data_IF_581092107292
#
_entry.id   IF_581092107292
#
_cell.length_a   1.000
_cell.length_b   1.000
_cell.length_c   1.000
_cell.angle_alpha   90.00
_cell.angle_beta   90.00
_cell.angle_gamma   90.00
#
_symmetry.space_group_name_H-M   'P 1'
#
loop_
_entity.id
_entity.type
_entity.pdbx_description
1 polymer ?
#
# COMPACT_ATOMS: atom_id res chain seq x y z
N UNK A 1 -3.63 0.29 2.86
CA UNK A 1 -2.44 -0.50 3.62
C UNK A 1 -1.65 -0.02 5.32
N UNK A 2 -1.20 -0.55 6.24
CA UNK A 2 -1.05 -0.15 7.44
C UNK A 2 0.68 0.99 6.72
N UNK A 3 0.65 1.98 7.35
CA UNK A 3 2.16 2.84 7.04
C UNK A 3 3.37 1.80 7.61
N UNK A 4 4.32 1.75 7.01
CA UNK A 4 5.25 1.61 6.87
C UNK A 4 5.54 2.01 8.26
N UNK A 5 6.08 1.85 9.13
CA UNK A 5 6.30 2.67 10.39
C UNK A 5 7.83 2.53 9.87
N UNK A 6 8.76 3.56 9.75
CA UNK A 6 9.85 3.59 9.79
C UNK A 6 10.48 4.05 10.90
N UNK A 7 10.99 3.53 11.95
CA UNK A 7 11.52 4.00 13.35
C UNK A 7 12.64 4.60 12.95
N UNK A 8 12.32 5.74 13.99
CA UNK A 8 13.60 6.59 14.44
C UNK A 8 14.32 6.60 15.93
N UNK A 9 12.95 5.79 16.31
CA UNK A 9 13.30 5.48 17.47
C UNK A 9 14.56 5.19 18.42
N UNK A 10 15.36 5.35 17.75
CA UNK A 10 17.01 5.60 18.66
C UNK A 10 17.65 7.19 18.60
N UNK A 11 17.89 7.83 19.45
CA UNK A 11 18.66 8.98 19.66
C UNK A 11 19.65 8.36 19.13
N UNK A 12 20.47 9.83 18.43
CA UNK A 12 21.15 9.35 17.29
C UNK A 12 22.82 9.15 18.69
N UNK A 13 23.99 8.54 17.88
CA UNK A 13 24.69 7.79 18.79
C UNK A 13 25.80 8.93 19.24
N UNK A 14 25.40 9.11 20.69
CA UNK A 14 26.26 10.73 21.09
C UNK A 14 27.92 10.22 20.59
N UNK A 15 28.29 11.44 19.58
CA UNK A 15 30.07 11.74 19.11
C UNK A 15 29.95 11.93 19.88
N UNK A 16 31.33 12.64 20.58
CA UNK A 16 31.83 14.29 21.21
C UNK A 16 31.28 14.82 20.42
N UNK A 17 31.01 16.09 21.45
CA UNK A 17 30.31 17.39 20.53
C UNK A 17 30.96 18.08 20.01
N UNK A 18 30.07 18.44 18.13
CA UNK A 18 30.66 18.90 16.82
C UNK A 18 29.57 19.63 16.67
N UNK A 19 29.83 20.57 15.51
CA UNK A 19 28.81 21.07 15.05
C UNK A 19 28.21 20.37 13.62
N UNK A 20 28.53 19.00 13.62
CA UNK A 20 28.49 18.04 12.81
C UNK A 20 27.23 17.21 13.20
N UNK A 21 27.13 17.15 14.76
CA UNK A 21 26.12 16.06 15.55
C UNK A 21 25.05 17.41 15.71
N UNK A 22 25.18 18.52 16.27
CA UNK A 22 24.23 19.17 16.42
C UNK A 22 23.27 19.42 15.44
N UNK A 23 23.80 19.39 14.13
CA UNK A 23 23.54 19.50 12.58
C UNK A 23 22.41 18.18 12.36
N UNK A 24 22.70 17.44 12.62
CA UNK A 24 22.06 15.56 12.35
C UNK A 24 21.37 16.00 13.82
N UNK A 25 21.12 15.71 14.90
CA UNK A 25 19.91 16.35 15.82
C UNK A 25 19.39 17.21 15.47
N UNK A 26 19.87 18.15 15.08
CA UNK A 26 18.60 19.80 14.54
C UNK A 26 17.48 18.84 13.16
N UNK A 27 18.40 17.94 12.39
CA UNK A 27 17.46 17.19 11.13
C UNK A 27 16.44 16.33 11.31
N UNK A 28 16.93 15.87 12.50
CA UNK A 28 16.09 14.81 12.75
C UNK A 28 14.81 14.93 13.83
N UNK A 29 15.48 16.52 14.70
CA UNK A 29 14.08 16.95 15.29
C UNK A 29 12.98 17.65 14.01
N UNK A 30 13.86 18.40 13.24
CA UNK A 30 12.77 19.02 11.96
C UNK A 30 11.93 17.79 11.31
N UNK A 31 12.53 16.48 11.10
CA UNK A 31 12.16 15.65 10.70
C UNK A 31 11.10 14.78 10.91
N UNK A 32 11.53 14.62 12.70
CA UNK A 32 10.12 14.29 13.19
C UNK A 32 9.30 15.11 13.83
N UNK A 33 9.27 16.35 13.46
CA UNK A 33 7.99 17.59 13.01
C UNK A 33 7.53 17.33 11.91
N UNK A 34 7.73 16.72 10.68
CA UNK A 34 7.02 16.55 9.54
C UNK A 34 7.82 17.64 8.64
N UNK A 35 8.87 18.43 8.92
CA UNK A 35 8.99 19.82 8.16
C UNK A 35 10.34 18.99 7.38
N UNK A 36 10.08 18.40 6.42
CA UNK A 36 10.60 17.40 5.61
C UNK A 36 11.31 18.29 4.61
N UNK A 37 11.18 19.21 4.15
CA UNK A 37 11.88 20.23 3.32
C UNK A 37 13.22 20.50 4.04
N UNK A 38 13.07 21.35 5.44
CA UNK A 38 14.36 21.61 6.03
C UNK A 38 15.22 20.51 6.32
N UNK A 39 14.77 19.55 6.81
CA UNK A 39 15.28 18.11 7.46
C UNK A 39 16.33 17.57 6.07
N UNK A 40 15.91 17.56 5.01
CA UNK A 40 16.37 17.31 3.41
C UNK A 40 17.38 18.05 3.34
N UNK A 41 17.56 19.70 3.52
CA UNK A 41 18.65 20.54 3.41
C UNK A 41 20.02 20.12 4.19
N UNK A 42 18.97 19.89 5.48
CA UNK A 42 20.30 19.85 6.62
C UNK A 42 21.03 18.03 6.34
N UNK A 43 20.20 17.45 6.52
CA UNK A 43 20.59 16.17 6.28
C UNK A 43 22.15 16.13 5.00
N UNK A 44 21.18 16.74 3.60
CA UNK A 44 22.34 16.95 2.37
C UNK A 44 23.48 18.07 3.12
N UNK A 45 23.34 19.13 3.56
CA UNK A 45 24.43 19.91 4.04
C UNK A 45 25.15 18.89 4.84
N UNK A 46 24.70 18.08 5.80
CA UNK A 46 25.60 17.54 6.59
C UNK A 46 26.70 16.38 5.78
N UNK A 47 26.05 15.70 5.06
CA UNK A 47 26.74 14.85 3.43
C UNK A 47 27.66 15.77 2.58
N UNK A 48 28.00 16.85 2.78
CA UNK A 48 28.20 17.82 1.57
C UNK A 48 29.74 17.94 2.70
N UNK A 49 29.63 17.75 3.72
CA UNK A 49 30.85 18.03 4.66
C UNK A 49 31.29 16.34 5.17
N UNK A 50 30.59 15.56 5.47
CA UNK A 50 31.16 14.16 5.41
C UNK A 50 30.29 13.29 4.54
N UNK A 51 30.88 12.71 3.56
CA UNK A 51 29.80 12.02 2.83
C UNK A 51 29.42 10.64 3.06
N UNK A 52 30.28 10.44 4.45
CA UNK A 52 30.42 8.90 4.90
C UNK A 52 29.47 8.75 6.19
N UNK A 53 28.54 9.90 6.40
CA UNK A 53 28.06 9.99 8.14
C UNK A 53 26.83 9.12 7.61
N UNK A 54 26.98 7.98 8.72
CA UNK A 54 25.76 6.73 8.65
C UNK A 54 24.36 7.65 9.03
N UNK A 55 24.35 8.33 9.81
CA UNK A 55 23.33 8.55 10.57
C UNK A 55 22.45 9.83 9.48
N UNK A 56 22.85 10.54 8.63
CA UNK A 56 22.36 11.52 7.78
C UNK A 56 21.99 10.67 6.91
N UNK A 57 22.94 9.56 6.02
CA UNK A 57 22.55 8.89 4.90
C UNK A 57 20.93 7.88 5.58
N UNK A 58 21.32 7.43 6.74
CA UNK A 58 20.33 6.30 6.85
C UNK A 58 18.88 7.59 7.32
N UNK A 59 18.74 8.61 7.81
CA UNK A 59 17.82 9.19 7.98
C UNK A 59 17.11 10.14 6.73
N UNK A 60 18.12 10.41 5.84
CA UNK A 60 17.98 10.96 4.20
C UNK A 60 17.33 9.78 3.68
N UNK A 61 17.95 8.67 4.14
CA UNK A 61 16.81 7.43 3.18
C UNK A 61 15.84 7.44 3.60
N UNK A 62 15.24 7.20 4.67
CA UNK A 62 13.67 7.47 5.71
C UNK A 62 12.93 8.16 5.32
N UNK A 63 13.82 9.69 5.03
CA UNK A 63 12.88 10.65 4.32
C UNK A 63 12.49 10.69 2.62
N UNK A 64 13.73 10.02 2.36
CA UNK A 64 13.28 9.90 0.56
C UNK A 64 12.09 8.89 0.61
N UNK A 65 12.64 8.04 1.42
CA UNK A 65 11.35 6.51 1.87
C UNK A 65 9.77 7.15 1.99
N UNK A 66 9.92 8.23 2.53
CA UNK A 66 8.54 8.63 3.01
C UNK A 66 8.05 9.69 2.01
N UNK A 67 8.66 10.32 0.84
CA UNK A 67 8.11 11.20 0.13
C UNK A 67 8.65 10.15 -1.62
N UNK A 68 8.22 8.65 -0.93
CA UNK A 68 8.07 7.75 -2.08
C UNK A 68 9.10 7.44 -3.19
N UNK A 69 10.27 8.07 -2.99
CA UNK A 69 11.64 8.28 -3.71
C UNK A 69 12.36 6.88 -2.99
N UNK A 70 11.58 5.65 -3.15
CA UNK A 70 12.00 4.19 -2.41
C UNK A 70 13.76 4.12 -3.37
N UNK A 71 13.63 4.06 -4.47
CA UNK A 71 15.12 3.45 -4.89
C UNK A 71 16.55 4.53 -4.83
N UNK A 72 16.01 5.42 -4.24
CA UNK A 72 17.41 6.67 -3.75
C UNK A 72 17.09 6.09 -2.00
N UNK A 73 16.25 5.88 -1.31
CA UNK A 73 15.79 5.72 -0.44
C UNK A 73 16.97 4.35 0.15
N UNK A 74 16.99 3.43 -1.07
CA UNK A 74 17.51 2.11 -0.51
C UNK A 74 19.12 2.10 -0.88
N UNK A 75 19.05 3.28 -1.25
CA UNK A 75 20.72 3.16 -1.88
C UNK A 75 21.40 4.45 -1.01
N UNK A 76 20.60 5.05 -0.34
CA UNK A 76 21.19 5.77 0.99
C UNK A 76 20.77 5.58 2.42
N UNK A 77 20.26 3.82 2.26
CA UNK A 77 20.57 3.24 3.76
C UNK A 77 21.47 1.94 3.40
N UNK A 78 22.06 1.76 2.16
CA UNK A 78 22.98 0.84 1.81
C UNK A 78 23.95 1.41 1.94
N UNK A 79 24.38 2.45 1.21
CA UNK A 79 25.71 3.44 2.10
C UNK A 79 25.77 3.91 3.42
N UNK A 80 24.44 3.94 4.03
CA UNK A 80 24.72 3.67 5.77
C UNK A 80 25.01 2.58 6.34
N UNK A 81 24.22 2.13 5.86
CA UNK A 81 25.07 -0.12 6.35
C UNK A 81 27.02 -0.29 5.90
N UNK A 82 26.91 0.22 5.12
CA UNK A 82 28.55 0.09 4.25
C UNK A 82 29.41 0.48 5.37
N UNK A 83 29.31 1.96 6.14
CA UNK A 83 29.60 2.68 6.94
C UNK A 83 29.42 1.81 8.15
N UNK A 84 28.32 1.35 8.92
CA UNK A 84 27.76 0.44 10.01
C UNK A 84 27.13 -0.19 10.05
N UNK A 85 27.75 -1.71 9.27
CA UNK A 85 26.93 -2.70 9.39
C UNK A 85 26.20 -3.59 10.51
N UNK A 86 26.65 -2.84 11.66
CA UNK A 86 25.76 -2.96 12.92
C UNK A 86 24.68 -2.08 12.89
N UNK A 87 24.54 -1.46 12.22
CA UNK A 87 23.08 -0.45 12.70
C UNK A 87 21.61 -1.09 12.41
N UNK A 88 21.25 -1.51 13.75
CA UNK A 88 19.95 -2.66 13.43
C UNK A 88 18.69 -1.71 12.44
N UNK A 89 18.80 -0.88 13.40
CA UNK A 89 17.16 0.11 12.56
C UNK A 89 17.46 0.86 11.37
N UNK A 90 18.52 0.74 10.78
CA UNK A 90 18.70 0.96 9.25
C UNK A 90 18.96 -0.44 8.53
N UNK A 91 18.83 -1.48 8.99
CA UNK A 91 18.27 -2.67 8.08
C UNK A 91 17.19 -2.89 8.59
N UNK A 92 16.04 -2.53 9.55
CA UNK A 92 14.56 -2.96 9.21
C UNK A 92 14.58 -1.83 8.71
N UNK A 93 15.06 -0.52 8.33
CA UNK A 93 14.27 0.61 7.46
C UNK A 93 14.89 -0.36 5.83
N UNK A 94 15.58 -0.47 6.11
CA UNK A 94 16.05 -1.23 4.15
C UNK A 94 15.15 -1.95 3.92
N UNK A 95 14.61 -3.19 5.01
CA UNK A 95 13.67 -4.36 4.40
C UNK A 95 12.13 -3.15 4.36
N UNK A 96 12.19 -2.38 4.97
CA UNK A 96 10.83 -1.69 4.89
C UNK A 96 10.62 -1.01 2.95
N UNK A 97 11.91 -0.30 3.06
CA UNK A 97 11.92 -0.02 1.78
C UNK A 97 12.24 -1.12 0.22
N UNK A 98 12.91 -1.91 0.52
CA UNK A 98 12.80 -3.09 -0.34
C UNK A 98 11.44 -3.83 -0.39
N UNK A 99 10.75 -4.37 0.68
CA UNK A 99 9.32 -4.20 0.55
C UNK A 99 8.02 -3.52 0.00
N UNK A 100 8.62 -1.92 0.06
CA UNK A 100 7.59 -1.08 -0.97
C UNK A 100 8.40 -1.09 -2.35
N UNK A 101 9.86 -1.47 -2.53
CA UNK A 101 9.83 -1.79 -4.24
C UNK A 101 9.45 -3.23 -4.45
N UNK A 102 8.46 -4.04 -3.76
CA UNK A 102 8.38 -5.21 -4.23
C UNK A 102 9.57 -6.61 -3.92
N UNK A 103 10.60 -6.55 -3.35
CA UNK A 103 11.50 -7.02 -3.36
C UNK A 103 11.55 -7.95 -1.79
N UNK A 104 10.42 -8.22 -1.70
CA UNK A 104 10.11 -9.13 -0.49
C UNK A 104 10.88 -10.14 0.09
N UNK A 105 11.62 -11.04 -0.67
CA UNK A 105 13.10 -11.62 0.17
C UNK A 105 14.13 -10.99 0.85
N UNK A 106 14.45 -10.07 -0.04
CA UNK A 106 15.40 -8.91 0.30
C UNK A 106 14.73 -8.13 1.53
N UNK A 107 13.51 -7.87 1.29
CA UNK A 107 13.49 -7.66 2.55
C UNK A 107 13.15 -8.30 3.90
N UNK A 108 12.70 -9.68 3.95
CA UNK A 108 12.75 -10.76 4.89
C UNK A 108 14.53 -11.10 5.09
N UNK A 109 15.72 -10.68 4.41
CA UNK A 109 16.93 -10.77 4.76
C UNK A 109 17.48 -9.83 5.40
N UNK A 110 16.90 -8.31 5.29
CA UNK A 110 17.33 -7.05 5.98
C UNK A 110 16.64 -6.86 7.38
N UNK A 111 15.55 -7.96 7.77
CA UNK A 111 14.24 -7.69 8.99
C UNK A 111 15.36 -8.93 9.99
N UNK A 112 15.73 -10.13 9.35
CA UNK A 112 16.44 -11.27 9.59
C UNK A 112 17.89 -10.32 10.48
N UNK A 113 18.70 -9.68 9.44
CA UNK A 113 19.85 -8.79 10.08
C UNK A 113 19.58 -7.97 10.85
N UNK A 114 18.20 -6.94 11.07
CA UNK A 114 17.92 -6.37 12.22
C UNK A 114 17.91 -7.14 13.30
N UNK A 115 16.65 -8.08 13.57
CA UNK A 115 16.86 -9.04 14.46
C UNK A 115 18.19 -10.16 15.29
N UNK A 116 18.87 -9.87 14.36
CA UNK A 116 20.16 -10.35 14.40
C UNK A 116 21.23 -9.58 15.70
N UNK A 117 21.08 -7.97 15.15
CA UNK A 117 21.47 -6.95 16.04
C UNK A 117 20.54 -6.64 17.17
N UNK A 118 18.94 -6.45 17.07
CA UNK A 118 18.66 -5.83 18.11
C UNK A 118 16.88 -7.01 18.11
N UNK A 119 17.40 -8.25 18.64
CA UNK A 119 15.93 -9.50 18.78
C UNK A 119 14.94 -8.98 19.68
N UNK A 120 14.85 -7.54 20.17
CA UNK A 120 13.40 -7.15 21.15
C UNK A 120 12.84 -5.81 20.24
N UNK A 121 13.28 -5.90 18.81
CA UNK A 121 12.97 -5.36 17.70
C UNK A 121 11.37 -5.69 17.41
N UNK A 122 10.17 -5.57 18.04
CA UNK A 122 8.73 -5.68 17.59
C UNK A 122 8.49 -5.49 16.01
N UNK A 123 9.04 -4.50 15.80
CA UNK A 123 8.10 -4.24 14.24
C UNK A 123 8.91 -5.16 13.47
N UNK A 124 10.32 -4.92 13.35
CA UNK A 124 11.26 -5.93 12.73
C UNK A 124 10.68 -7.25 12.77
N UNK A 125 9.86 -7.86 13.78
CA UNK A 125 9.48 -9.26 14.03
C UNK A 125 8.10 -9.12 13.20
N UNK A 126 7.30 -7.95 13.57
CA UNK A 126 6.03 -7.83 12.50
C UNK A 126 6.41 -7.92 11.00
N UNK A 127 7.04 -6.93 10.97
CA UNK A 127 7.83 -6.83 9.21
C UNK A 127 7.77 -8.27 8.53
N UNK A 128 8.74 -8.93 9.06
CA UNK A 128 9.17 -10.23 8.97
C UNK A 128 8.28 -11.24 8.54
N UNK A 129 7.13 -11.01 10.06
CA UNK A 129 5.99 -12.14 9.41
C UNK A 129 5.23 -11.84 8.26
N UNK A 130 4.67 -10.49 8.43
CA UNK A 130 4.28 -9.93 6.89
C UNK A 130 5.02 -10.75 5.75
N UNK A 131 6.20 -10.33 5.57
CA UNK A 131 7.02 -11.09 4.12
C UNK A 131 6.62 -12.68 3.85
N UNK A 132 7.07 -13.62 5.23
CA UNK A 132 7.04 -14.93 5.11
C UNK A 132 5.70 -15.26 4.95
N UNK A 133 4.48 -14.47 5.67
CA UNK A 133 3.20 -14.89 5.13
C UNK A 133 2.91 -14.69 3.76
N UNK A 134 3.52 -13.87 3.16
CA UNK A 134 3.29 -13.77 1.82
C UNK A 134 4.35 -14.65 0.71
N UNK A 135 4.97 -15.52 1.39
CA UNK A 135 5.53 -16.15 0.69
C UNK A 135 4.84 -17.94 1.24
N UNK A 136 3.78 -17.90 1.40
CA UNK A 136 3.63 -19.52 2.27
C UNK A 136 3.73 -19.87 3.13
N UNK A 137 5.18 -19.08 4.13
CA UNK A 137 5.68 -19.58 5.23
C UNK A 137 4.80 -19.32 6.83
N UNK A 138 3.16 -19.86 6.69
CA UNK A 138 3.29 -19.73 7.46
C UNK A 138 3.32 -19.60 8.65
N UNK A 139 4.02 -21.09 8.88
CA UNK A 139 4.31 -21.32 10.65
C UNK A 139 5.52 -20.36 11.36
N UNK A 140 6.41 -19.98 10.38
CA UNK A 140 7.04 -18.47 10.76
C UNK A 140 7.06 -17.40 10.90
N UNK A 141 5.81 -17.15 10.03
CA UNK A 141 5.26 -16.23 10.31
C UNK A 141 3.95 -15.33 11.37
N UNK A 142 3.66 -16.83 11.70
CA UNK A 142 2.89 -16.94 12.95
C UNK A 142 3.80 -17.06 14.53
N UNK A 143 5.22 -17.68 14.69
CA UNK A 143 6.18 -17.18 15.18
C UNK A 143 6.64 -16.12 15.32
N UNK A 144 7.16 -15.51 14.35
CA UNK A 144 7.64 -13.86 13.86
C UNK A 144 6.43 -12.98 14.67
N UNK A 145 5.24 -12.93 14.25
CA UNK A 145 4.11 -12.44 14.81
C UNK A 145 3.61 -12.58 16.31
N UNK A 146 3.66 -13.60 16.92
CA UNK A 146 3.86 -14.20 18.57
C UNK A 146 4.90 -13.21 18.99
N UNK A 147 5.77 -13.13 18.62
CA UNK A 147 7.52 -12.27 19.58
C UNK A 147 6.90 -10.98 19.34
N UNK A 148 6.79 -10.63 18.38
CA UNK A 148 6.36 -9.11 17.92
C UNK A 148 4.94 -8.62 19.32
N UNK A 149 3.85 -9.04 19.13
CA UNK A 149 3.21 -8.97 20.48
C UNK A 149 3.28 -9.58 21.52
N UNK A 150 4.35 -10.07 21.93
CA UNK A 150 5.45 -10.54 23.28
C UNK A 150 5.57 -9.05 23.45
N UNK A 151 6.75 -8.70 22.64
CA UNK A 151 7.44 -7.26 22.99
C UNK A 151 6.39 -6.30 22.72
N UNK A 152 5.25 -6.00 22.35
CA UNK A 152 4.52 -4.68 22.18
C UNK A 152 3.16 -5.41 21.69
N UNK A 153 2.02 -5.59 23.29
CA UNK A 153 0.82 -6.04 22.93
C UNK A 153 0.04 -5.38 22.27
N UNK A 154 0.38 -4.20 22.24
CA UNK A 154 -0.64 -3.03 21.55
C UNK A 154 -0.58 -2.91 19.89
N UNK A 155 -0.37 -3.04 19.25
CA UNK A 155 0.17 -3.76 17.77
C UNK A 155 -1.32 -3.98 17.38
N UNK A 156 -1.91 -3.04 17.08
CA UNK A 156 -3.45 -3.47 16.07
C UNK A 156 -3.19 -4.04 14.98
N UNK A 157 -2.32 -3.60 13.81
CA UNK A 157 -1.28 -4.33 12.77
C UNK A 157 -0.93 -5.77 12.75
N UNK A 158 -0.31 -6.05 13.80
CA UNK A 158 0.43 -7.71 14.26
C UNK A 158 -0.55 -8.07 14.75
N UNK A 159 -2.06 -8.18 15.35
CA UNK A 159 -2.44 -8.66 15.97
C UNK A 159 -4.15 -9.20 14.42
N UNK A 160 -3.99 -7.83 13.53
CA UNK A 160 -4.73 -8.39 12.52
C UNK A 160 -3.63 -9.26 11.06
N UNK A 161 -2.56 -9.06 11.14
CA UNK A 161 -1.86 -10.18 10.30
C UNK A 161 -1.68 -11.49 10.35
N UNK A 162 -1.36 -11.45 12.47
CA UNK A 162 -1.63 -12.73 13.40
C UNK A 162 -2.86 -13.45 12.48
N UNK A 163 -4.14 -12.92 12.99
CA UNK A 163 -5.61 -13.55 12.50
C UNK A 163 -5.74 -13.77 11.56
N UNK A 164 -5.25 -13.20 10.17
CA UNK A 164 -4.79 -13.87 8.93
C UNK A 164 -4.16 -15.04 8.58
N UNK A 165 -3.00 -15.31 9.28
CA UNK A 165 -1.92 -16.20 9.40
C UNK A 165 -2.62 -17.57 10.67
N UNK A 166 -3.23 -17.47 10.63
CA UNK A 166 -3.63 -18.56 12.40
C UNK A 166 -5.26 -19.06 10.96
N UNK A 167 -5.42 -18.12 10.12
CA UNK A 167 -7.06 -18.53 9.02
C UNK A 167 -6.36 -19.72 8.36
N UNK A 168 -5.32 -19.22 7.55
CA UNK A 168 -4.46 -19.52 6.35
C UNK A 168 -4.03 -20.95 7.35
N UNK A 169 -3.75 -21.34 8.40
CA UNK A 169 -2.97 -22.49 8.92
C UNK A 169 -4.82 -23.46 9.52
N UNK A 170 -5.97 -22.73 9.20
CA UNK A 170 -6.92 -23.10 9.41
C UNK A 170 -7.49 -23.20 10.87
N UNK A 171 -6.66 -22.29 11.76
CA UNK A 171 -6.84 -22.12 13.25
C UNK A 171 -7.86 -21.28 13.56
N UNK A 172 -9.16 -21.33 13.36
CA UNK A 172 -10.26 -20.64 13.19
C UNK A 172 -10.61 -19.71 14.20
N UNK A 173 -10.68 -20.07 15.79
CA UNK A 173 -11.38 -19.75 16.69
C UNK A 173 -9.59 -18.57 16.62
N UNK A 174 -9.08 -19.31 17.09
CA UNK A 174 -7.61 -18.09 17.26
C UNK A 174 -8.14 -17.01 16.65
N UNK A 175 -7.83 -17.50 15.48
CA UNK A 175 -7.98 -15.98 13.92
C UNK A 175 -9.44 -15.01 14.50
N UNK A 176 -9.87 -15.58 14.59
CA UNK A 176 -11.12 -14.62 15.25
C UNK A 176 -11.08 -13.79 16.58
N UNK A 177 -10.56 -14.40 17.12
CA UNK A 177 -9.82 -14.11 18.77
C UNK A 177 -8.57 -12.55 17.93
N UNK A 178 -7.32 -13.26 17.27
CA UNK A 178 -7.08 -11.82 16.72
C UNK A 178 -7.56 -11.12 16.37
N UNK A 179 -8.40 -11.23 15.70
CA UNK A 179 -9.29 -10.27 14.90
C UNK A 179 -9.85 -9.45 15.80
N UNK A 180 -10.73 -9.85 17.04
CA UNK A 180 -11.60 -9.03 17.68
C UNK A 180 -10.04 -8.13 18.67
N UNK A 181 -9.23 -8.97 18.72
CA UNK A 181 -7.91 -8.68 19.68
C UNK A 181 -7.32 -6.84 18.64
N UNK A 182 -7.45 -7.16 17.35
CA UNK A 182 -7.13 -5.96 16.46
C UNK A 182 -8.10 -4.74 16.54
N UNK A 183 -9.51 -5.40 16.37
CA UNK A 183 -10.66 -4.17 16.95
C UNK A 183 -10.60 -3.53 18.18
N UNK A 184 -10.27 -4.38 19.05
CA UNK A 184 -10.44 -3.85 20.49
C UNK A 184 -9.55 -2.45 20.29
N UNK A 185 -7.81 -2.99 20.07
CA UNK A 185 -6.77 -2.11 20.01
C UNK A 185 -7.09 -0.56 19.12
N UNK A 186 -7.81 -0.72 18.73
CA UNK A 186 -8.00 0.31 17.25
C UNK A 186 -9.95 0.14 16.65
N UNK A 187 -10.47 0.54 17.32
CA UNK A 187 -11.88 0.26 17.21
C UNK A 187 -12.46 0.89 15.55
N UNK A 188 -11.56 1.60 14.90
CA UNK A 188 -12.12 2.45 13.83
C UNK A 188 -11.34 1.35 12.48
N UNK A 189 -10.45 0.14 12.87
CA UNK A 189 -10.02 -0.77 12.05
C UNK A 189 -10.03 -1.28 10.63
N UNK A 190 -11.05 -0.72 10.16
CA UNK A 190 -11.58 -1.12 8.46
C UNK A 190 -10.83 -2.73 8.20
N UNK A 191 -10.22 -2.78 8.41
CA UNK A 191 -9.22 -4.39 6.86
C UNK A 191 -9.28 -5.11 8.42
N UNK A 192 -9.60 -4.94 10.16
CA UNK A 192 -9.85 -6.15 11.00
C UNK A 192 -11.35 -6.35 11.02
N UNK A 193 -11.60 -5.33 10.49
CA UNK A 193 -13.77 -5.80 10.58
C UNK A 193 -14.09 -6.78 9.63
N UNK A 194 -13.37 -6.02 8.12
CA UNK A 194 -13.30 -6.97 7.21
C UNK A 194 -13.20 -8.53 7.03
N UNK A 195 -11.60 -8.57 7.97
CA UNK A 195 -11.41 -9.61 7.68
C UNK A 195 -11.92 -10.87 8.68
N UNK A 196 -12.30 -10.31 9.95
CA UNK A 196 -13.49 -10.88 10.34
C UNK A 196 -14.90 -11.36 10.15
N UNK A 197 -15.45 -10.98 9.48
CA UNK A 197 -16.92 -10.66 9.07
C UNK A 197 -16.80 -11.68 7.86
N UNK A 198 -15.65 -12.16 7.10
CA UNK A 198 -15.19 -13.12 5.54
C UNK A 198 -15.19 -14.34 6.68
N UNK A 199 -14.43 -14.11 7.51
CA UNK A 199 -14.10 -15.35 8.48
C UNK A 199 -15.27 -15.81 8.79
N UNK A 200 -16.21 -15.06 9.86
CA UNK A 200 -17.53 -15.51 10.57
C UNK A 200 -17.93 -16.33 9.26
N UNK A 201 -18.34 -15.20 8.47
CA UNK A 201 -19.11 -15.88 7.29
C UNK A 201 -18.51 -17.42 6.47
N UNK A 202 -17.35 -17.62 6.32
CA UNK A 202 -16.86 -18.97 5.65
C UNK A 202 -17.46 -19.98 6.99
N UNK A 203 -17.39 -19.85 7.98
CA UNK A 203 -17.66 -20.60 9.02
C UNK A 203 -19.16 -20.40 9.18
N UNK A 204 -20.17 -20.10 8.45
CA UNK A 204 -21.70 -20.19 8.59
C UNK A 204 -22.03 -19.15 9.93
N UNK A 205 -21.36 -18.54 10.53
CA UNK A 205 -21.59 -17.79 11.94
C UNK A 205 -22.24 -16.43 11.41
N UNK A 206 -22.88 -16.18 9.97
CA UNK A 206 -23.82 -15.20 9.17
C UNK A 206 -24.56 -13.94 10.75
N UNK A 207 -25.01 -14.89 11.47
CA UNK A 207 -25.40 -13.40 12.51
C UNK A 207 -24.81 -13.09 13.09
N UNK A 208 -23.48 -13.38 13.90
CA UNK A 208 -22.32 -12.73 14.50
C UNK A 208 -22.03 -11.55 13.38
N UNK A 209 -21.70 -12.25 11.86
CA UNK A 209 -20.97 -11.60 11.29
C UNK A 209 -22.20 -10.18 10.87
N UNK A 210 -22.99 -9.98 10.52
CA UNK A 210 -24.41 -9.30 10.39
C UNK A 210 -24.36 -8.38 11.80
N UNK A 211 -24.21 -8.76 13.41
CA UNK A 211 -24.23 -8.04 14.32
C UNK A 211 -22.91 -7.11 14.68
N UNK A 212 -21.51 -7.85 13.88
CA UNK A 212 -20.08 -7.17 14.24
C UNK A 212 -20.82 -5.98 12.84
N UNK A 213 -20.96 -6.14 11.88
CA UNK A 213 -21.16 -4.86 11.07
C UNK A 213 -22.51 -4.12 11.48
N UNK A 214 -23.35 -3.96 11.98
CA UNK A 214 -23.91 -3.28 12.54
C UNK A 214 -23.13 -2.54 13.30
N UNK A 215 -22.67 -3.02 14.36
CA UNK A 215 -21.79 -2.14 15.43
C UNK A 215 -20.94 -1.72 14.63
N UNK A 216 -20.01 -1.71 13.54
CA UNK A 216 -19.40 -1.06 12.87
C UNK A 216 -19.62 0.12 12.36
N UNK A 217 -21.06 -0.11 11.24
CA UNK A 217 -21.87 0.90 10.69
C UNK A 217 -22.30 2.17 11.84
N UNK A 218 -22.48 1.32 13.19
CA UNK A 218 -23.05 2.34 14.19
C UNK A 218 -21.98 3.25 14.47
N UNK A 219 -20.35 3.01 14.66
CA UNK A 219 -19.65 3.75 14.99
C UNK A 219 -19.11 4.65 13.73
N UNK A 220 -19.39 4.43 12.62
CA UNK A 220 -18.87 4.92 11.67
C UNK A 220 -20.05 4.85 10.57
N UNK A 221 -20.78 5.56 10.35
CA UNK A 221 -22.41 5.88 9.63
C UNK A 221 -21.37 6.26 8.12
N UNK A 222 -20.75 7.14 8.08
CA UNK A 222 -20.00 7.09 7.06
C UNK A 222 -19.21 6.41 5.93
N UNK A 223 -19.03 5.26 6.69
CA UNK A 223 -17.63 4.17 6.31
C UNK A 223 -18.64 3.08 5.10
N UNK A 224 -18.10 3.27 3.77
CA UNK A 224 -18.93 3.02 2.17
C UNK A 224 -18.78 1.18 2.40
N UNK A 225 -17.29 0.86 3.18
CA UNK A 225 -17.34 -0.59 3.65
C UNK A 225 -17.89 -1.64 4.39
N UNK A 226 -18.16 -0.07 5.14
CA UNK A 226 -19.03 -1.20 6.41
C UNK A 226 -20.77 -1.31 5.96
N UNK A 227 -21.27 -0.49 5.11
CA UNK A 227 -22.79 -0.49 4.77
C UNK A 227 -22.52 -1.86 3.68
N UNK A 228 -21.84 -1.88 3.24
CA UNK A 228 -21.47 -2.49 1.61
C UNK A 228 -21.46 -3.89 2.58
N UNK A 229 -20.64 -4.03 3.43
CA UNK A 229 -20.67 -5.41 3.93
C UNK A 229 -21.84 -6.01 4.29
N UNK A 230 -22.47 -5.37 5.42
CA UNK A 230 -23.56 -5.14 5.68
C UNK A 230 -24.44 -5.61 5.21
N UNK A 231 -24.91 -4.71 4.08
CA UNK A 231 -26.04 -5.25 2.96
C UNK A 231 -25.64 -6.87 2.49
N UNK A 232 -24.25 -6.86 1.81
CA UNK A 232 -23.77 -8.42 1.56
C UNK A 232 -23.84 -9.43 2.26
N UNK A 233 -23.86 -9.25 3.92
CA UNK A 233 -23.76 -10.56 4.85
C UNK A 233 -25.52 -10.65 5.36
N UNK A 234 -26.38 -9.44 5.35
CA UNK A 234 -27.55 -9.83 5.69
C UNK A 234 -28.64 -9.84 5.08
N UNK A 235 -28.22 -9.57 3.22
CA UNK A 235 -29.25 -9.55 2.47
C UNK A 235 -30.67 -8.86 2.19
N UNK A 236 -30.13 -7.90 3.38
CA UNK A 236 -31.70 -6.99 3.53
C UNK A 236 -30.82 -5.79 2.81
N UNK A 237 -31.42 -4.42 2.19
CA UNK A 237 -31.72 -3.61 1.57
C UNK A 237 -30.52 -3.31 0.52
N UNK A 238 -30.25 -4.60 -0.17
CA UNK A 238 -29.16 -4.71 -1.08
C UNK A 238 -29.21 -3.86 -2.16
N UNK A 239 -28.33 -3.12 -2.47
CA UNK A 239 -28.22 -2.51 -3.16
C UNK A 239 -28.12 -3.00 -4.93
N UNK A 240 -29.01 -2.50 -6.03
CA UNK A 240 -28.43 -2.50 -7.59
C UNK A 240 -27.20 -3.20 -7.60
N UNK A 241 -26.10 -2.01 -7.42
CA UNK A 241 -24.67 -1.96 -7.60
C UNK A 241 -23.99 -1.65 -6.12
N UNK A 242 -23.05 -1.75 -6.68
CA UNK A 242 -22.16 -1.19 -5.54
C UNK A 242 -21.86 0.06 -5.58
N UNK A 243 -21.56 0.96 -4.39
CA UNK A 243 -21.84 2.24 -4.01
C UNK A 243 -21.09 2.90 -4.42
N UNK A 244 -21.14 4.29 -4.86
CA UNK A 244 -19.62 4.88 -5.47
C UNK A 244 -18.91 4.59 -5.15
N UNK A 245 -18.72 5.17 -3.62
CA UNK A 245 -18.03 5.31 -2.22
C UNK A 245 -17.13 4.18 -2.56
N UNK A 246 -17.87 3.53 -1.80
CA UNK A 246 -17.52 1.62 -1.84
C UNK A 246 -16.30 1.67 -3.41
N UNK A 247 -16.53 1.56 -4.16
CA UNK A 247 -15.66 1.34 -5.45
C UNK A 247 -14.25 2.10 -5.76
N UNK A 248 -14.71 3.59 -5.46
CA UNK A 248 -13.79 4.37 -4.69
C UNK A 248 -12.49 4.15 -3.66
N UNK A 249 -13.04 3.45 -2.83
CA UNK A 249 -12.18 3.31 -1.48
C UNK A 249 -11.42 1.72 -1.44
N UNK A 250 -12.32 1.41 -2.54
CA UNK A 250 -11.46 -0.38 -2.70
C UNK A 250 -10.66 -0.14 -3.88
N UNK A 251 -10.57 0.64 -4.88
CA UNK A 251 -9.62 1.03 -5.85
C UNK A 251 -8.72 1.81 -5.89
N UNK A 252 -9.18 2.83 -5.03
CA UNK A 252 -7.66 3.82 -4.44
C UNK A 252 -6.96 2.97 -3.31
N UNK A 253 -7.61 2.22 -2.63
CA UNK A 253 -6.68 1.35 -1.62
C UNK A 253 -5.65 0.26 -2.32
N UNK A 254 -6.23 -0.10 -3.83
CA UNK A 254 -5.37 -0.99 -4.83
C UNK A 254 -4.48 -0.46 -5.77
N UNK A 255 -4.85 1.13 -6.16
CA UNK A 255 -3.94 1.61 -6.78
C UNK A 255 -2.56 1.44 -7.22
N UNK A 256 -1.51 1.64 -5.81
CA UNK A 256 0.19 1.56 -6.11
C UNK A 256 0.58 0.45 -6.40
N UNK A 257 -0.53 -0.55 -6.12
CA UNK A 257 0.46 -1.61 -6.11
C UNK A 257 -0.72 -2.60 -7.23
N UNK A 258 -1.50 -1.94 -8.17
CA UNK A 258 -2.42 -2.79 -9.27
C UNK A 258 -1.87 -3.01 -9.96
N UNK A 259 -0.68 -2.48 -10.92
CA UNK A 259 -0.19 -2.84 -12.40
C UNK A 259 0.45 -4.21 -11.61
N UNK A 260 1.53 -4.13 -10.68
CA UNK A 260 2.34 -5.45 -10.03
C UNK A 260 1.29 -6.74 -9.93
N UNK A 261 0.11 -6.41 -9.29
CA UNK A 261 -1.12 -7.50 -9.32
C UNK A 261 -1.46 -8.36 -10.17
N UNK A 262 -1.50 -7.23 -11.65
CA UNK A 262 -2.10 -7.74 -12.98
C UNK A 262 -1.25 -8.40 -13.44
N UNK A 263 0.29 -8.16 -13.26
CA UNK A 263 1.50 -8.64 -13.98
C UNK A 263 1.61 -10.15 -13.45
N UNK A 264 1.24 -10.09 -12.05
CA UNK A 264 1.37 -11.49 -11.72
C UNK A 264 -0.25 -12.67 -11.88
N UNK A 265 -0.68 -11.60 -12.15
CA UNK A 265 -2.02 -12.54 -12.71
C UNK A 265 -2.18 -13.15 -14.39
N UNK A 266 -1.26 -12.63 -14.72
CA UNK A 266 -0.39 -12.62 -16.33
C UNK A 266 -1.71 -12.24 -17.15
N UNK A 267 -2.23 -10.92 -16.71
CA UNK A 267 -3.52 -9.98 -17.07
C UNK A 267 -2.89 -9.32 -18.66
N UNK A 268 -3.67 -9.85 -19.58
CA UNK A 268 -3.52 -9.85 -20.92
C UNK A 268 -4.49 -8.99 -21.66
N UNK A 269 -5.18 -8.36 -21.06
CA UNK A 269 -6.58 -7.73 -21.72
C UNK A 269 -5.95 -5.97 -22.50
N UNK A 270 -5.32 -5.60 -22.15
CA UNK A 270 -4.52 -4.24 -23.42
C UNK A 270 -3.99 -4.98 -24.54
N UNK A 271 -3.00 -5.99 -24.28
CA UNK A 271 -2.73 -6.80 -25.34
C UNK A 271 -3.37 -7.34 -26.55
N UNK A 272 -4.36 -8.02 -25.60
CA UNK A 272 -5.57 -8.44 -26.65
C UNK A 272 -6.29 -7.80 -27.65
N UNK A 273 -7.07 -6.56 -26.33
CA UNK A 273 -8.14 -5.13 -26.92
C UNK A 273 -6.59 -5.06 -28.22
N UNK A 274 -5.52 -4.66 -28.26
CA UNK A 274 -4.30 -3.52 -28.99
C UNK A 274 -4.96 -4.84 -30.33
N UNK A 275 -5.13 -6.23 -30.66
CA UNK A 275 -4.88 -6.97 -31.05
C UNK A 275 -6.37 -6.75 -32.38
N UNK A 276 -7.80 -6.98 -30.97
CA UNK A 276 -8.91 -7.11 -31.45
C UNK A 276 -8.99 -5.77 -32.31
N UNK A 277 -8.66 -4.33 -32.08
CA UNK A 277 -8.53 -3.11 -32.47
C UNK A 277 -7.81 -3.12 -33.72
N UNK A 278 -6.54 -4.04 -34.43
CA UNK A 278 -6.22 -3.32 -35.44
C UNK A 278 -7.20 -4.56 -36.53
N UNK A 279 -7.62 -5.58 -35.87
CA UNK A 279 -8.57 -6.39 -36.31
C UNK A 279 -10.27 -6.16 -37.00
N UNK A 280 -10.85 -4.79 -36.40
CA UNK A 280 -11.57 -4.22 -36.80
C UNK A 280 -11.16 -2.74 -37.18
N UNK A 281 -10.49 -2.04 -36.30
CA UNK A 281 -10.49 -0.66 -37.25
C UNK A 281 -9.15 -0.92 -38.57
N UNK A 282 -8.36 -1.78 -38.37
CA UNK A 282 -7.08 -1.71 -39.32
C UNK A 282 -5.87 -1.12 -39.20
N UNK A 283 -5.71 -0.44 -39.63
CA UNK A 283 -4.30 0.18 -39.37
C UNK A 283 -4.27 1.78 -38.71
N UNK A 284 -3.36 2.10 -37.81
CA UNK A 284 -3.83 3.20 -36.95
C UNK A 284 -3.98 4.69 -37.59
N UNK A 285 -4.86 4.98 -37.93
CA UNK A 285 -4.92 6.93 -38.70
C UNK A 285 -5.08 8.05 -37.69
N UNK A 286 -4.70 8.05 -36.46
CA UNK A 286 -5.19 9.25 -35.19
C UNK A 286 -6.64 10.16 -35.59
N UNK A 287 -7.63 9.51 -36.34
CA UNK A 287 -8.84 10.41 -36.43
C UNK A 287 -9.75 10.05 -36.09
N UNK A 288 -9.79 9.14 -34.93
CA UNK A 288 -11.18 9.01 -33.97
C UNK A 288 -10.83 9.49 -32.55
N UNK A 289 -12.21 9.71 -32.28
CA UNK A 289 -12.15 10.35 -30.86
C UNK A 289 -12.60 9.09 -29.53
N UNK A 290 -11.66 8.41 -29.04
CA UNK A 290 -12.25 7.62 -28.44
C UNK A 290 -12.01 7.57 -26.78
N UNK A 291 -12.80 6.39 -26.24
CA UNK A 291 -12.82 7.00 -24.80
C UNK A 291 -12.55 5.49 -24.03
N UNK A 292 -11.77 5.60 -23.66
CA UNK A 292 -10.92 4.41 -22.46
C UNK A 292 -11.93 4.64 -21.42
N UNK A 293 -12.96 3.47 -21.49
CA UNK A 293 -14.00 3.13 -20.08
C UNK A 293 -14.08 2.32 -19.23
N UNK A 294 -13.57 2.90 -18.27
CA UNK A 294 -12.36 2.22 -16.97
C UNK A 294 -11.28 1.96 -16.86
N UNK A 295 -10.45 3.37 -17.54
CA UNK A 295 -8.86 3.48 -17.85
C UNK A 295 -7.96 2.63 -16.26
N UNK A 296 -8.33 2.66 -15.49
CA UNK A 296 -7.25 2.51 -14.71
C UNK A 296 -6.38 3.26 -14.36
N UNK A 297 -5.14 2.54 -14.56
CA UNK A 297 -3.49 2.90 -13.82
C UNK A 297 -3.48 3.59 -15.43
N UNK A 298 -4.14 3.41 -16.30
CA UNK A 298 -3.46 4.17 -17.65
C UNK A 298 -3.06 3.14 -18.58
N UNK A 299 -2.91 1.56 -18.17
CA UNK A 299 -2.48 0.46 -19.46
C UNK A 299 -2.46 0.22 -21.05
N UNK A 300 -4.01 0.90 -20.89
CA UNK A 300 -4.61 0.92 -22.58
C UNK A 300 -4.34 2.07 -23.20
N UNK A 301 -3.60 2.94 -22.78
CA UNK A 301 -3.49 4.44 -23.07
C UNK A 301 -2.53 4.37 -24.40
N UNK A 302 -1.50 3.80 -24.26
CA UNK A 302 0.15 3.73 -25.45
C UNK A 302 -0.76 3.19 -26.64
N UNK A 303 -1.56 2.32 -26.10
CA UNK A 303 -2.33 1.55 -27.31
C UNK A 303 -3.43 1.89 -28.15
N UNK A 304 -4.19 2.98 -27.50
CA UNK A 304 -5.33 3.34 -27.92
C UNK A 304 -4.94 4.79 -28.63
N UNK A 305 -3.83 5.23 -28.22
CA UNK A 305 -3.39 6.41 -28.73
C UNK A 305 -3.07 6.53 -30.36
N UNK A 306 -2.81 5.64 -30.86
CA UNK A 306 -2.45 5.72 -32.56
C UNK A 306 -3.70 6.17 -32.63
N UNK A 307 -4.69 5.55 -32.88
CA UNK A 307 -5.77 5.24 -33.16
C UNK A 307 -6.51 6.76 -33.20
N UNK A 308 -6.56 7.26 -31.77
CA UNK A 308 -7.38 8.86 -31.20
C UNK A 308 -6.74 9.84 -31.66
N UNK A 309 -7.14 10.60 -32.41
CA UNK A 309 -7.60 12.45 -32.25
C UNK A 309 -7.41 13.18 -30.90
N UNK A 310 -8.48 12.32 -30.39
CA UNK A 310 -8.56 12.66 -28.66
C UNK A 310 -8.86 11.55 -28.41
N UNK A 311 -7.91 11.04 -26.98
CA UNK A 311 -8.33 9.87 -26.23
C UNK A 311 -8.67 10.39 -24.71
N UNK A 312 -9.78 10.18 -24.47
CA UNK A 312 -10.31 10.35 -22.99
C UNK A 312 -10.31 9.19 -22.37
N UNK A 313 -9.93 9.50 -21.04
CA UNK A 313 -10.26 8.09 -20.04
C UNK A 313 -11.07 8.75 -19.08
N UNK A 314 -11.91 7.44 -18.77
CA UNK A 314 -12.48 7.50 -17.65
C UNK A 314 -12.54 6.62 -16.54
N UNK A 315 -12.60 6.85 -15.36
CA UNK A 315 -12.53 5.87 -14.12
C UNK A 315 -13.00 6.66 -13.26
N UNK A 316 -13.80 5.83 -11.98
CA UNK A 316 -14.27 6.42 -10.96
C UNK A 316 -13.14 6.57 -9.71
N UNK A 317 -12.43 5.93 -9.73
CA UNK A 317 -10.87 6.31 -8.30
C UNK A 317 -10.56 7.47 -9.23
N UNK A 318 -10.12 8.19 -8.18
CA UNK A 318 -9.36 9.16 -8.19
C UNK A 318 -7.88 8.67 -8.54
N UNK A 319 -7.73 7.96 -7.37
CA UNK A 319 -6.10 7.20 -7.34
C UNK A 319 -5.65 7.07 -9.02
N UNK A 320 -6.58 5.46 -9.20
CA UNK A 320 -6.32 5.02 -10.70
C UNK A 320 -6.09 6.27 -11.62
N UNK A 321 -7.10 7.28 -11.90
CA UNK A 321 -6.87 8.37 -12.91
C UNK A 321 -5.82 9.31 -12.36
N UNK A 322 -5.20 9.66 -11.22
CA UNK A 322 -3.87 10.47 -11.24
C UNK A 322 -2.71 9.46 -11.46
N UNK A 323 -2.73 7.84 -11.51
CA UNK A 323 -1.36 7.23 -12.03
C UNK A 323 -1.16 7.00 -13.24
N UNK A 324 -2.88 7.26 -13.92
CA UNK A 324 -3.40 7.24 -15.93
C UNK A 324 -2.35 8.67 -16.39
N UNK A 325 -2.80 9.80 -15.27
CA UNK A 325 -2.12 11.13 -15.54
C UNK A 325 -0.68 11.08 -15.87
N UNK A 326 -0.12 9.73 -14.89
CA UNK A 326 1.64 10.23 -14.90
C UNK A 326 1.78 9.47 -15.90
N UNK A 327 1.35 8.75 -16.90
CA UNK A 327 2.00 8.00 -18.03
C UNK A 327 1.96 9.20 -19.61
N UNK A 328 0.59 10.04 -19.10
CA UNK A 328 0.57 10.94 -20.29
C UNK A 328 0.18 10.52 -21.78
N UNK A 329 -0.49 9.79 -21.59
CA UNK A 329 -0.96 9.10 -23.03
C UNK A 329 -2.39 9.69 -23.53
N UNK A 330 -3.09 10.43 -22.54
CA UNK A 330 -4.50 10.92 -22.33
C UNK A 330 -4.65 12.15 -22.50
N UNK A 331 -5.39 12.90 -23.72
CA UNK A 331 -5.68 14.37 -23.92
C UNK A 331 -6.74 15.15 -22.88
N UNK A 332 -7.45 13.96 -21.74
CA UNK A 332 -8.76 14.29 -20.84
C UNK A 332 -8.89 12.95 -20.24
N UNK A 333 -8.36 13.10 -18.69
CA UNK A 333 -9.01 12.14 -17.97
C UNK A 333 -9.94 12.58 -16.64
N UNK A 334 -11.21 11.86 -16.54
CA UNK A 334 -12.31 12.21 -15.95
C UNK A 334 -12.34 11.05 -14.45
N UNK A 335 -12.62 11.59 -13.84
CA UNK A 335 -12.73 10.76 -12.15
C UNK A 335 -14.79 11.01 -12.45
N UNK A 336 -15.19 9.65 -13.03
CA UNK A 336 -16.48 9.80 -12.98
C UNK A 336 -17.39 8.16 -13.01
N UNK A 337 -18.88 8.04 -12.43
CA UNK A 337 -19.19 6.67 -12.97
C UNK A 337 -19.67 6.56 -14.51
N UNK A 338 -19.02 5.57 -14.76
CA UNK A 338 -19.09 5.51 -16.46
C UNK A 338 -20.05 5.40 -16.98
N UNK A 339 -21.41 4.56 -16.44
CA UNK A 339 -22.49 4.81 -17.32
C UNK A 339 -23.20 6.25 -16.88
N UNK A 340 -22.85 6.70 -16.09
CA UNK A 340 -23.31 8.44 -15.97
C UNK A 340 -22.87 9.27 -16.41
N UNK A 341 -21.14 9.23 -16.96
CA UNK A 341 -20.48 9.58 -18.34
C UNK A 341 -20.71 9.62 -19.29
N UNK A 342 -21.15 8.01 -19.21
CA UNK A 342 -22.32 7.67 -21.16
C UNK A 342 -23.19 8.11 -21.13
N UNK A 343 -23.94 8.55 -20.17
CA UNK A 343 -25.27 9.14 -20.53
C UNK A 343 -25.24 10.38 -20.64
N UNK A 344 -24.40 11.48 -20.09
CA UNK A 344 -24.36 12.91 -20.26
C UNK A 344 -24.01 12.70 -22.31
N UNK A 345 -23.45 11.78 -22.64
CA UNK A 345 -23.17 12.39 -24.26
C UNK A 345 -22.66 11.12 -25.21
N UNK A 346 -24.21 10.41 -25.16
CA UNK A 346 -23.88 9.40 -25.57
C UNK A 346 -23.36 9.03 -27.23
N UNK A 347 -23.35 10.43 -28.07
CA UNK A 347 -22.74 10.34 -29.22
C UNK A 347 -21.12 10.68 -29.81
N UNK A 348 -20.90 11.01 -28.42
CA UNK A 348 -19.39 11.63 -28.76
C UNK A 348 -18.55 10.95 -29.08
N UNK A 349 -18.00 9.89 -28.52
CA UNK A 349 -17.12 9.00 -29.26
C UNK A 349 -17.15 8.16 -30.28
N UNK A 350 -16.37 7.74 -31.10
CA UNK A 350 -16.22 7.47 -32.61
C UNK A 350 -15.89 5.63 -32.00
N UNK A 351 -15.22 5.32 -31.11
CA UNK A 351 -14.78 4.26 -30.38
C UNK A 351 -14.73 4.34 -29.14
N UNK A 352 -15.95 3.51 -28.26
CA UNK A 352 -15.64 2.91 -26.82
C UNK A 352 -14.99 1.61 -26.62
N UNK A 353 -13.91 1.76 -25.85
CA UNK A 353 -13.16 0.75 -25.72
C UNK A 353 -12.98 0.39 -23.56
N UNK A 354 -13.49 -1.05 -23.47
CA UNK A 354 -13.41 -1.21 -22.00
C UNK A 354 -12.95 -3.12 -21.87
#
# INVERSE_FOLDING_TARGET
>A
MGLLIMSMNHPPRRTPGGAVAQRIEQAIALHRQGRLEDAEALYRQVLRRDPRQADALHFLGVLSAQRRRYAEAADLIRAALERQPRYADAHNNLGNVLAALGRWEAAASAYRRALALAPANASAHSNLGVMLRRAGRYSEALSAFEQALILDPRRADTSLHLGKTLAALERYEEALAAHHQAIRLQPGYAAAYRSLSLLLYRLERSAEAVALLQRWQAQDPANPVARHLLAAHSGAAVPLRAADDYVQDLFDGMAENFDAHLQRLQYRAPALLSEALAGVLGAADATRTVLDAGCGTGLCGPLLRPYARELVGVDLSPRMVDLARLRGDYDQLVVAELTAFLAADPARYDLVVS
#
